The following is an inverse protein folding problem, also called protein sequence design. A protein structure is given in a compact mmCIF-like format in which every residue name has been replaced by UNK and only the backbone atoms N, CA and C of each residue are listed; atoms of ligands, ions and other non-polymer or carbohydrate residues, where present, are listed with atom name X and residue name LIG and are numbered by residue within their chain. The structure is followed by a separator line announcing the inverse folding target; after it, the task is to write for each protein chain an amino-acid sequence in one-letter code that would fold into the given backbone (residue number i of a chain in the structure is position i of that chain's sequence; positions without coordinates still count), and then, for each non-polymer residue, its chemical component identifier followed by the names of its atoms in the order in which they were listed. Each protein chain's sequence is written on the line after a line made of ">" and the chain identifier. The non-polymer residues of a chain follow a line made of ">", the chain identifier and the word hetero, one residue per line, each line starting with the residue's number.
data_IF_771155544826
#
_entry.id   IF_771155544826
#
_cell.length_a   1.000
_cell.length_b   1.000
_cell.length_c   1.000
_cell.angle_alpha   90.00
_cell.angle_beta   90.00
_cell.angle_gamma   90.00
#
_symmetry.space_group_name_H-M   'P 1'
#
loop_
_entity.id
_entity.type
_entity.pdbx_description
1 polymer ?
#
# COMPACT_ATOMS: atom_id res chain seq x y z
N UNK A 1 37.60 -25.09 38.26
CA UNK A 1 39.32 -24.51 37.83
C UNK A 1 39.47 -25.37 36.97
N UNK A 2 39.87 -24.20 35.89
CA UNK A 2 40.99 -24.57 34.71
C UNK A 2 40.93 -26.25 33.94
N UNK A 3 40.71 -25.72 32.87
CA UNK A 3 41.41 -25.82 31.47
C UNK A 3 41.25 -25.59 30.07
N UNK A 4 41.77 -25.06 29.51
CA UNK A 4 41.84 -24.03 28.17
C UNK A 4 40.89 -24.55 26.99
N UNK A 5 40.60 -23.75 26.91
CA UNK A 5 39.85 -23.93 25.28
C UNK A 5 40.65 -22.80 24.56
N UNK A 6 41.77 -23.30 23.84
CA UNK A 6 43.02 -22.40 22.93
C UNK A 6 43.03 -23.43 21.82
N UNK A 7 42.03 -23.02 20.52
CA UNK A 7 42.61 -23.50 19.31
C UNK A 7 41.60 -22.80 18.34
N UNK A 8 42.02 -21.71 17.83
CA UNK A 8 42.67 -20.89 17.20
C UNK A 8 42.13 -21.14 15.33
N UNK A 9 41.58 -19.97 14.56
CA UNK A 9 41.16 -19.49 13.75
C UNK A 9 42.32 -20.14 12.66
N UNK A 10 41.46 -20.41 11.62
CA UNK A 10 42.27 -20.93 10.16
C UNK A 10 41.35 -20.17 9.45
N UNK A 11 42.55 -19.67 8.40
CA UNK A 11 42.13 -18.58 7.31
C UNK A 11 41.52 -18.99 6.47
N UNK A 12 40.94 -18.50 5.66
CA UNK A 12 40.03 -18.33 3.92
C UNK A 12 41.47 -18.82 3.42
N UNK A 13 41.43 -19.75 1.79
CA UNK A 13 42.23 -19.53 0.45
C UNK A 13 40.57 -19.41 -0.55
N UNK A 14 39.64 -19.00 -1.10
CA UNK A 14 40.44 -18.27 -2.20
C UNK A 14 40.72 -19.19 -3.46
N UNK A 15 39.90 -19.66 -4.20
CA UNK A 15 40.38 -20.13 -5.52
C UNK A 15 39.54 -19.38 -6.69
N UNK A 16 39.76 -18.54 -7.34
CA UNK A 16 39.27 -17.80 -8.20
C UNK A 16 39.34 -18.62 -9.89
N UNK A 17 38.32 -19.15 -10.41
CA UNK A 17 38.35 -19.83 -11.88
C UNK A 17 38.30 -18.34 -12.82
N UNK A 18 39.05 -18.32 -13.48
CA UNK A 18 39.85 -17.48 -14.54
C UNK A 18 39.83 -18.71 -15.69
N UNK A 19 39.03 -18.43 -16.69
CA UNK A 19 39.16 -18.52 -18.16
C UNK A 19 38.02 -18.32 -18.79
N UNK A 20 38.17 -16.97 -19.48
CA UNK A 20 38.92 -16.62 -21.05
C UNK A 20 38.04 -17.98 -21.98
N UNK A 21 37.24 -16.56 -23.34
CA UNK A 21 37.78 -17.18 -24.51
C UNK A 21 37.74 -16.10 -24.98
N UNK A 22 37.78 -15.45 -25.92
CA UNK A 22 37.99 -14.44 -27.28
C UNK A 22 36.55 -14.38 -28.05
N UNK A 23 36.39 -13.69 -29.01
CA UNK A 23 36.47 -11.87 -29.71
C UNK A 23 35.51 -12.23 -30.68
N UNK A 24 35.40 -10.79 -30.96
CA UNK A 24 34.93 -10.12 -32.43
C UNK A 24 33.56 -9.85 -32.57
N UNK A 25 32.82 -8.69 -32.85
CA UNK A 25 33.03 -7.91 -33.60
C UNK A 25 32.72 -6.07 -33.84
N UNK A 26 33.81 -5.56 -34.06
CA UNK A 26 33.91 -4.13 -34.31
C UNK A 26 32.72 -4.25 -35.04
N UNK A 27 31.79 -3.00 -35.40
CA UNK A 27 30.84 -2.36 -36.56
C UNK A 27 30.46 -1.31 -35.98
N UNK A 28 31.72 0.01 -36.71
CA UNK A 28 31.47 1.54 -36.99
C UNK A 28 30.89 1.23 -38.23
N UNK A 29 29.51 2.28 -38.29
CA UNK A 29 29.77 3.17 -39.20
C UNK A 29 29.46 4.27 -39.05
N UNK A 30 30.17 4.93 -39.39
CA UNK A 30 29.91 6.20 -40.08
C UNK A 30 29.77 6.73 -41.20
N UNK A 31 28.69 7.45 -41.55
CA UNK A 31 27.85 8.27 -42.82
C UNK A 31 27.72 9.33 -42.27
N UNK A 32 28.07 10.21 -42.56
CA UNK A 32 27.94 11.82 -42.36
C UNK A 32 26.83 12.48 -43.56
N UNK A 33 26.06 13.61 -43.05
CA UNK A 33 26.12 14.38 -43.98
C UNK A 33 24.06 14.29 -44.11
N UNK A 34 23.47 15.08 -43.15
CA UNK A 34 22.45 16.02 -43.22
C UNK A 34 21.69 16.37 -44.92
N UNK A 35 19.96 16.08 -44.30
CA UNK A 35 19.31 16.14 -44.96
C UNK A 35 17.42 16.42 -44.18
N UNK A 36 17.57 17.49 -43.98
CA UNK A 36 16.42 18.42 -43.02
C UNK A 36 14.67 17.59 -43.82
N UNK A 37 14.53 16.20 -42.79
CA UNK A 37 13.11 16.06 -43.17
C UNK A 37 12.24 16.15 -41.76
N UNK A 38 11.11 17.21 -41.82
CA UNK A 38 10.08 17.53 -40.31
C UNK A 38 9.49 16.34 -40.17
N UNK A 39 9.99 15.64 -39.74
CA UNK A 39 9.16 13.60 -39.29
C UNK A 39 8.06 14.35 -37.96
N UNK A 40 7.14 14.35 -38.29
CA UNK A 40 5.95 14.90 -37.25
C UNK A 40 6.00 13.63 -36.18
N UNK A 41 6.50 13.84 -34.88
CA UNK A 41 6.71 13.06 -34.14
C UNK A 41 5.14 13.16 -33.42
N UNK A 42 4.28 12.02 -34.23
CA UNK A 42 3.18 11.38 -33.19
C UNK A 42 4.14 10.10 -32.42
N UNK A 43 3.60 11.23 -31.31
CA UNK A 43 4.58 10.04 -30.03
C UNK A 43 3.37 9.41 -29.94
N UNK A 44 3.77 7.69 -30.11
CA UNK A 44 3.10 6.69 -29.94
C UNK A 44 3.33 6.76 -28.15
N UNK A 45 2.27 6.44 -27.70
CA UNK A 45 2.57 6.81 -25.82
C UNK A 45 2.84 5.09 -25.66
N UNK A 46 4.08 5.24 -25.73
CA UNK A 46 4.76 4.00 -24.86
C UNK A 46 4.43 3.99 -23.36
N UNK A 47 3.16 2.55 -23.53
CA UNK A 47 2.20 1.81 -22.40
C UNK A 47 3.76 1.30 -21.66
N UNK A 48 4.48 2.07 -20.68
CA UNK A 48 4.94 0.98 -19.94
C UNK A 48 4.05 0.02 -19.53
N UNK A 49 3.61 -1.07 -20.01
CA UNK A 49 2.69 -1.71 -19.24
C UNK A 49 3.24 -2.65 -17.93
N UNK A 50 3.45 -1.66 -17.04
CA UNK A 50 3.71 -2.07 -15.79
C UNK A 50 2.88 -3.33 -15.54
N UNK A 51 3.64 -4.49 -15.03
CA UNK A 51 2.67 -5.43 -14.48
C UNK A 51 2.10 -5.22 -13.14
N UNK A 52 1.29 -4.71 -12.89
CA UNK A 52 -0.27 -4.63 -12.04
C UNK A 52 -1.05 -3.77 -12.05
N UNK A 53 -2.25 -4.34 -12.87
CA UNK A 53 -3.25 -3.34 -13.38
C UNK A 53 -4.01 -3.57 -12.07
N UNK A 54 -3.91 -2.31 -11.20
CA UNK A 54 -4.95 -2.31 -9.97
C UNK A 54 -5.99 -0.92 -10.40
N UNK A 55 -7.16 -1.14 -9.08
CA UNK A 55 -8.19 0.07 -9.29
C UNK A 55 -7.91 0.64 -8.11
N UNK A 56 -7.98 2.30 -8.90
CA UNK A 56 -7.38 3.51 -8.20
C UNK A 56 -7.94 3.68 -7.18
N UNK A 57 -7.68 4.02 -5.93
CA UNK A 57 -8.39 4.07 -4.92
C UNK A 57 -8.82 5.81 -4.62
N UNK A 58 -7.17 6.13 -3.91
CA UNK A 58 -7.01 7.62 -3.46
C UNK A 58 -5.35 7.73 -4.18
N UNK A 59 -5.32 8.84 -3.60
CA UNK A 59 -3.39 8.93 -3.54
C UNK A 59 -2.82 9.39 -1.97
N UNK A 60 -2.09 8.80 -1.46
CA UNK A 60 -1.25 8.68 -0.52
C UNK A 60 -0.19 9.37 -0.30
N UNK A 61 -0.44 10.20 0.53
CA UNK A 61 1.06 11.64 0.29
C UNK A 61 1.44 12.22 -1.22
N UNK A 62 0.01 12.14 -1.66
CA UNK A 62 0.27 13.05 -3.36
C UNK A 62 0.57 11.41 -4.53
N UNK A 63 0.81 10.40 -4.01
CA UNK A 63 1.11 9.11 -4.87
C UNK A 63 0.03 8.32 -5.13
N UNK A 64 -0.37 8.19 -6.45
CA UNK A 64 -1.72 6.93 -6.45
C UNK A 64 -1.68 5.68 -5.78
N UNK A 65 -2.32 5.32 -4.94
CA UNK A 65 -2.49 4.29 -4.60
C UNK A 65 -3.36 3.35 -5.03
N UNK A 66 -3.46 1.86 -6.15
CA UNK A 66 -4.31 1.17 -5.94
C UNK A 66 -4.81 -0.16 -5.72
N UNK A 67 -5.59 -0.73 -5.71
CA UNK A 67 -6.18 -2.18 -5.07
C UNK A 67 -6.05 -3.08 -6.08
N UNK A 68 -5.94 -4.28 -5.93
CA UNK A 68 -6.04 -5.44 -6.77
C UNK A 68 -7.14 -6.44 -6.66
N UNK A 69 -7.73 -5.78 -4.63
CA UNK A 69 -8.82 -6.39 -4.59
C UNK A 69 -9.93 -5.84 -3.55
N UNK A 70 -10.56 -5.73 -3.51
CA UNK A 70 -11.53 -4.92 -2.33
C UNK A 70 -13.20 -5.79 -1.90
N UNK A 71 -13.04 -5.63 -0.93
CA UNK A 71 -14.27 -6.59 -0.17
C UNK A 71 -14.71 -5.71 1.11
N UNK A 72 -15.71 -6.00 1.47
CA UNK A 72 -16.88 -5.29 2.72
C UNK A 72 -17.46 -5.97 3.44
N UNK A 73 -17.57 -5.88 4.63
CA UNK A 73 -18.38 -6.86 5.76
C UNK A 73 -19.04 -5.52 6.66
N UNK A 74 -20.50 -6.11 6.87
CA UNK A 74 -21.13 -5.22 7.84
C UNK A 74 -21.39 -6.48 9.12
N UNK A 75 -21.27 -5.99 9.98
CA UNK A 75 -21.73 -6.33 11.56
C UNK A 75 -21.92 -6.17 12.45
N UNK A 76 -22.77 -6.57 13.22
CA UNK A 76 -23.30 -5.95 14.73
C UNK A 76 -22.40 -6.66 16.05
N UNK A 77 -21.52 -5.85 16.33
CA UNK A 77 -21.17 -5.97 17.62
C UNK A 77 -22.07 -6.89 19.02
N UNK A 78 -21.96 -7.97 19.14
CA UNK A 78 -22.86 -8.64 19.95
C UNK A 78 -23.59 -7.97 21.61
N UNK A 79 -22.25 -7.42 21.91
CA UNK A 79 -22.50 -6.84 23.45
C UNK A 79 -23.33 -5.35 23.49
N UNK A 80 -22.53 -4.76 22.51
CA UNK A 80 -23.13 -2.85 22.45
C UNK A 80 -24.19 -2.75 21.03
N UNK A 81 -24.38 -3.58 20.09
CA UNK A 81 -25.38 -3.47 19.17
C UNK A 81 -25.24 -2.78 18.15
N UNK A 82 -23.96 -2.37 18.45
CA UNK A 82 -23.10 -1.42 17.14
C UNK A 82 -22.92 -1.97 15.47
N UNK A 83 -23.71 -1.26 14.90
CA UNK A 83 -23.51 -1.94 13.30
C UNK A 83 -22.57 -1.30 13.12
N UNK A 84 -20.83 -2.07 12.25
CA UNK A 84 -20.07 -1.22 11.84
C UNK A 84 -19.36 -1.93 10.36
N UNK A 85 -19.77 -1.16 9.40
CA UNK A 85 -19.77 -1.70 7.81
C UNK A 85 -18.19 -1.14 7.40
N UNK A 86 -17.18 -2.49 7.48
CA UNK A 86 -15.62 -2.33 6.90
C UNK A 86 -15.26 -2.81 5.57
N UNK A 87 -14.60 -1.65 4.87
CA UNK A 87 -14.79 -1.30 3.81
C UNK A 87 -12.98 -1.93 3.88
N UNK A 88 -12.01 -2.72 3.41
CA UNK A 88 -11.38 -3.30 3.10
C UNK A 88 -10.31 -3.41 1.48
N UNK A 89 -9.62 -2.64 0.74
CA UNK A 89 -8.39 -2.63 -0.05
C UNK A 89 -7.36 -3.03 0.13
N UNK A 90 -7.03 -4.12 -0.36
CA UNK A 90 -6.02 -4.85 -0.42
C UNK A 90 -5.12 -4.80 -1.78
N UNK A 91 -4.12 -4.40 -1.75
CA UNK A 91 -2.86 -4.19 -3.21
C UNK A 91 -1.77 -5.38 -2.96
N UNK A 92 -1.66 -6.46 -4.09
CA UNK A 92 -1.07 -7.32 -3.60
C UNK A 92 0.38 -7.05 -4.02
N UNK A 93 1.15 -7.11 -3.48
CA UNK A 93 2.77 -6.73 -3.84
C UNK A 93 3.09 -8.01 -4.46
N UNK A 94 4.38 -8.36 -5.75
CA UNK A 94 5.00 -9.32 -5.14
C UNK A 94 5.71 -10.10 -3.94
N UNK A 95 5.80 -9.35 -3.31
CA UNK A 95 6.46 -9.64 -1.82
C UNK A 95 5.21 -9.03 -0.92
N UNK A 96 4.31 -9.39 -0.51
CA UNK A 96 3.63 -9.15 0.69
C UNK A 96 2.62 -8.39 0.11
N UNK A 97 1.89 -7.61 0.90
CA UNK A 97 0.21 -6.97 0.57
C UNK A 97 0.32 -5.30 1.38
N UNK A 98 -0.40 -4.57 0.80
CA UNK A 98 -0.45 -3.41 1.43
C UNK A 98 -2.08 -2.98 1.67
N UNK A 99 -2.56 -2.74 3.08
CA UNK A 99 -4.14 -2.39 2.94
C UNK A 99 -4.68 -1.33 3.36
N UNK A 100 -5.90 -0.78 2.54
CA UNK A 100 -6.97 0.54 3.40
C UNK A 100 -7.85 -0.04 3.85
N UNK A 101 -8.06 0.44 5.54
CA UNK A 101 -9.45 -0.03 6.03
C UNK A 101 -10.12 0.99 6.14
N UNK A 102 -11.77 0.83 6.08
CA UNK A 102 -12.55 2.00 6.34
C UNK A 102 -13.57 1.30 6.86
N UNK A 103 -13.84 2.12 8.63
CA UNK A 103 -14.71 1.74 9.37
C UNK A 103 -16.01 2.78 9.54
N UNK A 104 -17.38 2.22 8.65
CA UNK A 104 -17.90 3.53 8.75
C UNK A 104 -19.19 2.89 9.93
N UNK A 105 -19.93 3.60 10.64
CA UNK A 105 -20.92 3.20 11.55
C UNK A 105 -22.02 2.89 10.77
N UNK A 106 -22.58 1.80 10.42
CA UNK A 106 -23.49 1.49 9.28
C UNK A 106 -24.65 1.39 9.67
N UNK A 107 -25.17 2.22 11.08
CA UNK A 107 -26.58 2.89 11.19
C UNK A 107 -26.86 4.79 10.67
N UNK A 108 -25.63 5.56 11.30
CA UNK A 108 -25.23 6.93 10.59
C UNK A 108 -24.82 7.06 9.33
N UNK A 109 -24.13 5.70 8.96
CA UNK A 109 -23.23 6.15 7.72
C UNK A 109 -21.79 6.58 7.44
N UNK A 110 -21.57 7.35 8.72
CA UNK A 110 -20.18 8.04 8.87
C UNK A 110 -19.16 7.52 9.33
N UNK A 111 -18.06 7.69 8.64
CA UNK A 111 -16.85 7.31 8.68
C UNK A 111 -16.36 7.40 10.25
N UNK A 112 -15.83 6.52 11.05
CA UNK A 112 -15.40 6.54 12.29
C UNK A 112 -13.71 6.22 12.35
N UNK A 113 -13.39 5.31 11.95
CA UNK A 113 -11.64 4.85 11.66
C UNK A 113 -11.21 4.48 10.11
N UNK A 114 -10.04 5.22 9.99
CA UNK A 114 -9.46 4.84 9.04
C UNK A 114 -8.19 3.95 9.37
N UNK A 115 -7.33 3.08 8.85
CA UNK A 115 -6.34 2.09 9.29
C UNK A 115 -5.83 1.93 7.29
N UNK A 116 -4.22 2.23 7.72
CA UNK A 116 -3.67 1.78 6.42
C UNK A 116 -2.37 1.14 7.41
N UNK A 117 -2.00 -0.13 6.06
CA UNK A 117 -0.89 -0.98 6.71
C UNK A 117 0.03 -1.18 4.94
N UNK A 118 1.07 -0.25 5.36
CA UNK A 118 1.58 0.37 3.73
C UNK A 118 3.10 -0.44 4.39
N UNK A 119 3.65 -0.56 3.01
CA UNK A 119 4.76 -1.22 2.61
C UNK A 119 5.66 -0.08 2.50
N UNK A 120 6.76 0.06 3.75
CA UNK A 120 7.32 1.24 3.60
C UNK A 120 8.81 1.18 3.82
N UNK A 121 9.94 2.01 3.67
CA UNK A 121 11.65 1.58 2.95
C UNK A 121 11.77 1.65 4.78
N UNK A 122 12.93 0.96 5.25
CA UNK A 122 13.52 0.45 6.50
C UNK A 122 14.80 0.83 6.57
N UNK A 123 15.10 1.84 7.74
CA UNK A 123 16.59 1.96 8.08
C UNK A 123 17.12 1.31 7.77
N UNK A 124 18.27 0.70 7.52
CA UNK A 124 19.61 -0.04 7.47
C UNK A 124 19.27 -1.11 6.64
N UNK A 125 18.24 -0.70 5.44
CA UNK A 125 17.59 -1.95 4.36
C UNK A 125 16.52 -2.47 4.51
N UNK A 126 15.78 -3.14 3.41
CA UNK A 126 14.64 -3.76 3.51
C UNK A 126 13.21 -3.12 3.15
N UNK A 127 12.56 -3.59 3.69
CA UNK A 127 11.07 -2.99 4.30
C UNK A 127 10.04 -3.65 5.32
N UNK A 128 9.35 -2.65 5.56
CA UNK A 128 8.58 -2.87 6.98
C UNK A 128 7.44 -2.65 6.55
N UNK A 129 6.39 -3.19 7.34
CA UNK A 129 4.93 -2.80 7.27
C UNK A 129 4.43 -1.61 8.06
N UNK A 130 4.71 -0.77 7.43
CA UNK A 130 4.00 0.73 8.76
C UNK A 130 2.50 0.53 9.00
N UNK A 131 2.02 1.13 9.71
CA UNK A 131 0.58 1.22 10.35
C UNK A 131 0.42 2.02 10.67
N UNK A 132 -1.26 2.53 10.08
CA UNK A 132 -1.08 4.13 10.57
C UNK A 132 -2.49 3.80 10.82
N UNK A 133 -3.33 4.56 11.50
CA UNK A 133 -4.82 4.42 12.12
C UNK A 133 -5.13 6.10 12.81
N UNK A 134 -6.71 6.13 12.51
CA UNK A 134 -7.38 7.40 12.64
C UNK A 134 -8.65 7.43 13.03
N UNK A 135 -8.70 7.75 14.07
CA UNK A 135 -10.24 7.17 14.81
C UNK A 135 -10.86 8.35 15.12
N UNK A 136 -12.07 8.98 15.07
CA UNK A 136 -12.98 10.04 15.00
C UNK A 136 -13.26 10.35 16.64
N UNK A 137 -13.79 9.55 17.19
CA UNK A 137 -13.25 9.42 18.67
C UNK A 137 -12.66 8.88 19.38
N UNK A 138 -11.82 9.07 20.63
CA UNK A 138 -10.92 7.83 21.31
C UNK A 138 -9.28 8.26 20.50
N UNK A 139 -8.08 8.41 20.94
CA UNK A 139 -6.90 7.70 20.58
C UNK A 139 -6.30 8.94 20.37
N UNK A 140 -4.92 8.99 19.77
CA UNK A 140 -4.08 9.47 19.66
C UNK A 140 -4.10 10.43 18.39
N UNK A 141 -4.83 11.45 18.39
CA UNK A 141 -4.60 12.27 17.53
C UNK A 141 -3.35 13.49 17.01
N UNK A 142 -3.28 13.94 16.20
CA UNK A 142 -2.51 14.89 15.71
C UNK A 142 -3.62 16.37 15.67
N UNK A 143 -3.55 17.93 16.51
CA UNK A 143 -4.51 18.97 16.23
C UNK A 143 -5.38 18.59 15.33
N UNK A 144 -4.80 18.85 14.03
CA UNK A 144 -5.00 18.91 12.61
C UNK A 144 -5.71 17.62 11.81
N UNK A 145 -5.52 16.76 12.66
CA UNK A 145 -5.97 15.42 11.83
C UNK A 145 -7.23 15.56 11.24
N UNK A 146 -8.15 15.40 9.98
CA UNK A 146 -9.02 14.81 9.45
C UNK A 146 -9.60 13.40 9.47
N UNK A 147 -10.78 13.20 10.30
CA UNK A 147 -11.59 12.08 9.37
C UNK A 147 -13.07 12.59 9.23
N UNK A 148 -13.25 12.12 7.78
CA UNK A 148 -14.97 12.20 7.04
C UNK A 148 -15.09 11.34 6.51
N UNK A 149 -16.78 10.98 6.08
CA UNK A 149 -16.75 9.95 4.84
C UNK A 149 -18.23 9.67 5.10
N UNK A 150 -18.89 8.70 3.94
CA UNK A 150 -20.14 8.53 3.88
C UNK A 150 -20.21 7.37 3.29
N UNK A 151 -21.13 6.12 3.69
CA UNK A 151 -20.95 5.18 2.82
C UNK A 151 -22.63 5.10 2.47
N UNK A 152 -22.75 4.10 1.11
CA UNK A 152 -24.15 3.79 1.08
C UNK A 152 -24.09 2.43 0.93
N UNK A 153 -24.99 2.06 1.32
CA UNK A 153 -25.12 0.17 1.65
C UNK A 153 -26.86 0.26 1.35
N UNK A 154 -27.45 1.18 0.43
CA UNK A 154 -28.72 1.04 -0.36
C UNK A 154 -28.78 -0.44 -0.91
N UNK A 155 -28.03 -0.98 -1.78
CA UNK A 155 -27.52 -1.68 -2.14
C UNK A 155 -27.64 -3.38 -1.40
N UNK A 156 -28.13 -4.15 -1.80
CA UNK A 156 -27.58 -5.36 -0.58
C UNK A 156 -26.27 -5.50 -0.71
N UNK A 157 -25.84 -5.46 -1.92
CA UNK A 157 -24.94 -6.59 -2.12
C UNK A 157 -23.44 -5.90 -2.36
N UNK A 158 -23.30 -4.58 -2.24
CA UNK A 158 -22.53 -3.95 -3.32
C UNK A 158 -22.73 -2.58 -2.24
N UNK A 159 -20.99 -1.99 -1.63
CA UNK A 159 -21.49 -0.78 -1.38
C UNK A 159 -20.54 0.15 -2.17
N UNK A 160 -21.06 1.43 -2.30
CA UNK A 160 -20.26 2.87 -2.09
C UNK A 160 -19.78 3.87 -1.47
N UNK A 161 -18.54 4.73 -1.77
CA UNK A 161 -18.43 5.54 -0.52
C UNK A 161 -17.37 6.25 -0.73
N UNK A 162 -17.16 7.50 0.39
CA UNK A 162 -16.06 8.27 -0.08
C UNK A 162 -15.18 8.85 1.42
N UNK A 163 -14.51 8.38 1.40
CA UNK A 163 -13.74 9.02 2.78
C UNK A 163 -12.32 10.52 2.30
N UNK A 164 -12.26 11.42 3.79
CA UNK A 164 -11.33 12.30 3.94
C UNK A 164 -10.76 11.47 5.31
N UNK A 165 -8.90 11.96 5.28
CA UNK A 165 -8.62 11.06 6.24
C UNK A 165 -7.00 11.86 5.98
N UNK A 166 -6.50 12.73 6.65
CA UNK A 166 -5.47 13.71 7.11
C UNK A 166 -4.93 13.64 8.39
N UNK A 167 -3.63 13.78 8.43
CA UNK A 167 -2.59 14.04 9.51
C UNK A 167 -2.86 12.53 10.42
N UNK A 168 -2.88 11.53 9.57
CA UNK A 168 -2.76 9.99 10.47
C UNK A 168 -1.66 9.91 10.37
N UNK A 169 -1.24 9.37 11.99
CA UNK A 169 0.07 9.12 12.03
C UNK A 169 0.30 7.80 11.92
N UNK A 170 1.90 7.23 12.15
CA UNK A 170 2.35 5.99 12.18
C UNK A 170 2.32 5.41 13.93
N UNK A 171 1.63 4.15 13.92
CA UNK A 171 1.23 3.76 15.29
C UNK A 171 2.57 2.93 15.73
N UNK A 172 3.65 2.94 15.21
CA UNK A 172 4.47 1.98 16.16
C UNK A 172 6.08 2.25 14.75
N UNK A 173 7.15 2.14 15.26
CA UNK A 173 8.18 2.13 14.85
C UNK A 173 8.36 3.33 13.96
N UNK A 174 8.46 4.12 14.72
CA UNK A 174 8.70 5.79 13.69
C UNK A 174 10.06 5.90 13.28
N UNK A 175 10.65 5.23 14.61
CA UNK A 175 12.33 5.33 14.46
C UNK A 175 12.74 4.77 13.66
N UNK A 176 12.23 3.44 12.94
CA UNK A 176 12.99 2.35 11.99
C UNK A 176 12.41 3.04 10.65
N UNK A 177 11.75 3.85 10.43
CA UNK A 177 11.36 4.85 8.56
C UNK A 177 12.62 4.84 7.86
N UNK A 178 12.90 4.71 7.10
CA UNK A 178 13.74 6.08 6.09
C UNK A 178 13.29 6.77 5.88
N UNK A 179 12.04 7.19 5.24
CA UNK A 179 11.73 7.94 5.16
C UNK A 179 10.85 9.00 6.18
N UNK A 180 10.63 9.79 7.02
CA UNK A 180 10.50 10.65 8.30
C UNK A 180 8.92 11.66 7.66
N UNK A 181 8.79 12.06 5.88
CA UNK A 181 7.76 11.87 5.55
C UNK A 181 6.51 10.86 5.79
N UNK A 182 7.09 9.59 5.78
CA UNK A 182 5.74 8.83 5.98
C UNK A 182 5.57 8.10 7.32
N UNK A 183 6.43 8.99 8.43
CA UNK A 183 5.67 9.45 9.61
C UNK A 183 3.99 9.59 10.05
N UNK A 184 3.50 10.57 9.03
CA UNK A 184 2.41 11.28 8.87
C UNK A 184 1.76 10.69 7.11
N UNK A 185 0.60 10.27 6.78
CA UNK A 185 -0.20 10.28 6.03
C UNK A 185 -1.36 10.99 6.02
N UNK A 186 -1.36 11.05 4.46
CA UNK A 186 -2.79 11.61 3.87
C UNK A 186 -3.81 11.10 2.54
N UNK A 187 -4.36 10.90 3.04
CA UNK A 187 -5.24 10.25 1.56
C UNK A 187 -6.39 11.52 1.30
N UNK A 188 -5.92 11.94 -0.24
CA UNK A 188 -6.83 12.27 -0.84
C UNK A 188 -7.30 11.86 -1.90
N UNK A 189 -8.54 12.35 -2.67
CA UNK A 189 -9.36 11.59 -3.63
C UNK A 189 -10.10 10.73 -3.06
N UNK A 190 -10.41 10.09 -2.25
CA UNK A 190 -10.93 8.10 -1.89
C UNK A 190 -11.85 8.63 -1.47
N UNK A 191 -12.60 7.81 -2.74
CA UNK A 191 -14.19 7.27 -4.04
C UNK A 191 -14.06 5.84 -3.90
N UNK A 192 -14.89 5.04 -3.68
CA UNK A 192 -15.15 3.76 -4.13
C UNK A 192 -16.04 3.69 -4.36
N UNK A 193 -16.78 2.49 -5.29
CA UNK A 193 -17.99 2.12 -5.98
C UNK A 193 -18.44 0.86 -6.28
N UNK A 194 -19.24 0.07 -5.94
CA UNK A 194 -19.24 -1.54 -6.30
C UNK A 194 -18.58 -2.44 -5.95
N UNK A 195 -18.21 -2.43 -4.13
CA UNK A 195 -17.49 -3.12 -3.59
C UNK A 195 -18.55 -4.06 -3.00
N UNK A 196 -18.60 -5.23 -3.42
CA UNK A 196 -19.16 -6.46 -2.82
C UNK A 196 -18.63 -6.42 -1.02
N UNK A 197 -20.42 -7.10 -0.38
CA UNK A 197 -20.15 -6.44 1.24
C UNK A 197 -20.88 -8.26 1.68
N UNK A 198 -20.64 -8.82 2.39
CA UNK A 198 -21.04 -9.50 3.28
C UNK A 198 -21.98 -8.59 4.79
N UNK A 199 -23.25 -9.17 4.30
CA UNK A 199 -23.80 -8.86 5.73
C UNK A 199 -24.28 -9.86 7.05
N UNK A 200 -23.10 -9.64 8.00
CA UNK A 200 -23.01 -11.04 8.79
C UNK A 200 -24.10 -11.51 9.90
N UNK A 201 -24.95 -10.51 9.94
CA UNK A 201 -26.12 -10.36 10.65
C UNK A 201 -26.86 -11.25 9.75
N UNK A 202 -27.28 -10.80 8.53
CA UNK A 202 -28.07 -11.78 7.23
C UNK A 202 -27.70 -12.93 7.02
N UNK A 203 -26.05 -13.38 7.00
CA UNK A 203 -25.75 -14.68 6.70
C UNK A 203 -26.07 -15.68 7.86
N UNK A 204 -25.70 -15.09 8.70
CA UNK A 204 -25.78 -15.88 10.53
C UNK A 204 -27.02 -15.52 11.69
N UNK A 205 -27.55 -14.34 11.29
CA UNK A 205 -28.89 -14.36 12.13
C UNK A 205 -30.07 -14.94 11.76
N UNK A 206 -30.28 -16.34 12.09
CA UNK A 206 -31.06 -16.66 12.40
C UNK A 206 -31.47 -17.89 13.99
N UNK A 207 -32.11 -16.30 14.20
CA UNK A 207 -32.23 -16.67 15.97
C UNK A 207 -33.59 -15.32 16.21
#
# INVERSE_FOLDING_TARGET
>A
MKLYIVLLVLITTLTSCKESNETNSLKQIEITETATAEVVNKETPISIESANKGTFLCEINGKDWAYTKASGIVDTHAKTKKRTAIMTFTKKLDKGSESVQLFYDADSYQLEKATAILKTPKKGGGTMSAMYQLLNEGGKRTPDSVISGVIDLSNATVASGTAEVSNMKIRFKEDELEDASMEVITFSSLKFSGVGYSDLDKVFGNN
#
